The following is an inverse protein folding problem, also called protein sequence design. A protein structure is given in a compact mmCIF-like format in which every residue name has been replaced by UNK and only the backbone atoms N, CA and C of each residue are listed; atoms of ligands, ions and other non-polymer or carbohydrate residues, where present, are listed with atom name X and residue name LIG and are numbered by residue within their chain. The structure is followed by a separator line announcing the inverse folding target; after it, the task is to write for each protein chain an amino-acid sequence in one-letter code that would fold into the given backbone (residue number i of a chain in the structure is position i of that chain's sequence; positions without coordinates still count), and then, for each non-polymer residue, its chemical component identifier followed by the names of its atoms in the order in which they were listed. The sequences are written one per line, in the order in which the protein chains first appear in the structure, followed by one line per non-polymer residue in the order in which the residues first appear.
data_IF_054045855876
#
_entry.id   IF_054045855876
#
_cell.length_a   1.000
_cell.length_b   1.000
_cell.length_c   1.000
_cell.angle_alpha   90.00
_cell.angle_beta   90.00
_cell.angle_gamma   90.00
#
_symmetry.space_group_name_H-M   'P 1'
#
loop_
_entity.id
_entity.type
_entity.pdbx_description
1 polymer ?
#
# COMPACT_ATOMS: atom_id res chain seq x y z
N UNK A 1 -6.58 11.47 17.82
CA UNK A 1 -7.69 11.29 16.72
C UNK A 1 -8.60 10.69 17.87
N UNK A 2 -8.58 9.62 18.27
CA UNK A 2 -9.14 8.97 19.27
C UNK A 2 -9.88 9.84 20.49
N UNK A 3 -9.12 9.69 21.22
CA UNK A 3 -9.69 11.35 22.18
C UNK A 3 -10.35 12.22 22.44
N UNK A 4 -10.16 13.21 20.73
CA UNK A 4 -10.47 14.18 21.15
C UNK A 4 -11.65 14.08 20.25
N UNK A 5 -12.36 12.50 19.76
CA UNK A 5 -13.22 12.04 19.03
C UNK A 5 -13.71 12.98 17.42
N UNK A 6 -12.67 13.36 16.87
CA UNK A 6 -12.28 13.49 15.24
C UNK A 6 -13.41 12.78 14.43
N UNK A 7 -13.28 11.25 13.97
CA UNK A 7 -14.43 10.77 13.17
C UNK A 7 -15.72 11.36 13.88
N UNK A 8 -15.85 10.93 15.17
CA UNK A 8 -17.52 11.71 15.27
C UNK A 8 -17.72 12.94 15.12
N UNK A 9 -17.18 13.37 14.90
CA UNK A 9 -17.14 15.18 14.79
C UNK A 9 -17.05 15.51 13.02
N UNK A 10 -16.63 14.77 12.37
CA UNK A 10 -16.81 14.13 11.05
C UNK A 10 -17.65 13.65 10.23
N UNK A 11 -18.29 12.64 11.05
CA UNK A 11 -18.84 12.15 10.62
C UNK A 11 -20.62 13.40 10.74
N UNK A 12 -20.61 14.13 11.76
CA UNK A 12 -21.56 14.70 12.53
C UNK A 12 -21.78 15.87 11.53
N UNK A 13 -20.65 16.27 10.91
CA UNK A 13 -20.43 17.80 10.08
C UNK A 13 -21.02 16.84 8.99
N UNK A 14 -20.71 15.71 8.12
CA UNK A 14 -21.17 15.15 7.02
C UNK A 14 -22.70 15.14 6.72
N UNK A 15 -23.39 14.44 8.10
CA UNK A 15 -24.53 14.10 7.93
C UNK A 15 -25.01 15.71 8.19
N UNK A 16 -25.10 16.33 9.08
CA UNK A 16 -25.28 17.96 8.65
C UNK A 16 -25.46 18.42 7.31
N UNK A 17 -24.40 18.67 6.59
CA UNK A 17 -24.00 19.08 5.78
C UNK A 17 -24.72 18.24 4.26
N UNK A 18 -24.49 16.65 4.40
CA UNK A 18 -25.81 15.42 3.61
C UNK A 18 -27.26 16.22 4.07
N UNK A 19 -27.68 16.40 5.17
CA UNK A 19 -29.56 17.36 5.43
C UNK A 19 -29.47 18.80 4.56
N UNK A 20 -28.66 19.80 4.25
CA UNK A 20 -28.33 21.20 4.22
C UNK A 20 -28.31 20.78 2.61
N UNK A 21 -27.33 19.60 1.92
CA UNK A 21 -27.78 19.57 0.51
C UNK A 21 -29.04 18.74 -0.11
N UNK A 22 -29.25 17.86 0.85
CA UNK A 22 -30.34 17.54 0.29
C UNK A 22 -31.90 18.29 0.23
N UNK A 23 -31.93 19.22 1.40
CA UNK A 23 -32.81 20.71 1.19
C UNK A 23 -32.59 21.26 0.20
N UNK A 24 -31.36 21.51 -0.10
CA UNK A 24 -31.04 22.48 -1.85
C UNK A 24 -31.71 21.72 -2.81
N UNK A 25 -31.08 20.28 -2.89
CA UNK A 25 -31.86 19.65 -4.14
C UNK A 25 -33.23 19.54 -4.30
N UNK A 26 -33.77 18.95 -3.07
CA UNK A 26 -35.36 19.20 -3.04
C UNK A 26 -35.62 20.96 -3.94
N UNK A 27 -35.19 22.06 -3.23
CA UNK A 27 -35.88 22.90 -3.81
C UNK A 27 -35.54 23.46 -5.37
N UNK A 28 -34.45 23.35 -5.79
CA UNK A 28 -33.51 23.41 -6.72
C UNK A 28 -33.78 22.14 -8.46
N UNK A 29 -34.33 21.18 -7.63
CA UNK A 29 -34.43 20.00 -8.96
C UNK A 29 -32.97 18.85 -9.42
N UNK A 30 -32.30 19.14 -8.79
CA UNK A 30 -30.88 18.89 -9.16
C UNK A 30 -30.84 17.28 -8.63
N UNK A 31 -30.33 16.49 -9.66
CA UNK A 31 -29.97 14.82 -9.03
C UNK A 31 -29.38 14.56 -7.70
N UNK A 32 -29.58 13.32 -7.38
CA UNK A 32 -28.88 12.63 -5.65
C UNK A 32 -27.70 12.42 -6.33
N UNK A 33 -26.96 12.31 -7.31
CA UNK A 33 -25.79 11.14 -7.52
C UNK A 33 -24.69 12.47 -7.17
N UNK A 34 -24.73 13.50 -7.09
CA UNK A 34 -23.75 14.42 -6.74
C UNK A 34 -23.51 14.56 -5.23
N UNK A 35 -24.60 14.29 -4.82
CA UNK A 35 -24.47 14.24 -2.60
C UNK A 35 -23.57 13.20 -2.43
N UNK A 36 -24.10 12.16 -2.76
CA UNK A 36 -23.26 10.52 -2.82
C UNK A 36 -22.05 10.97 -2.92
N UNK A 37 -21.21 11.27 -4.40
CA UNK A 37 -19.95 11.75 -4.31
C UNK A 37 -19.33 12.36 -3.83
N UNK A 38 -19.96 13.76 -3.00
CA UNK A 38 -19.00 14.74 -1.94
C UNK A 38 -19.23 14.26 -0.90
N UNK A 39 -19.94 13.83 -0.31
CA UNK A 39 -20.03 12.94 0.99
C UNK A 39 -18.96 11.73 1.39
N UNK A 40 -18.59 10.91 0.16
CA UNK A 40 -17.60 9.77 -0.56
C UNK A 40 -16.42 10.77 -0.49
N UNK A 41 -16.60 12.09 -0.78
CA UNK A 41 -15.13 12.87 -0.68
C UNK A 41 -14.54 13.08 0.43
N UNK A 42 -15.63 13.70 1.09
CA UNK A 42 -15.38 14.23 2.59
C UNK A 42 -15.06 13.12 3.44
N UNK A 43 -15.48 12.03 3.32
CA UNK A 43 -14.82 10.74 4.01
C UNK A 43 -13.71 10.73 3.67
N UNK A 44 -13.43 10.19 2.48
CA UNK A 44 -12.03 9.78 1.82
C UNK A 44 -10.78 10.98 2.08
N UNK A 45 -10.94 12.31 2.46
CA UNK A 45 -10.18 13.56 2.30
C UNK A 45 -9.63 13.51 3.40
N UNK A 46 -9.21 12.23 4.92
CA UNK A 46 -9.03 12.27 6.32
C UNK A 46 -9.22 13.68 7.03
N UNK A 47 -9.27 13.90 8.13
CA UNK A 47 -9.82 14.71 9.05
C UNK A 47 -8.92 16.02 8.57
N UNK A 48 -9.85 17.30 9.07
CA UNK A 48 -9.24 18.63 8.43
C UNK A 48 -8.21 18.66 9.17
N UNK A 49 -7.30 20.30 9.13
CA UNK A 49 -6.29 20.78 9.44
C UNK A 49 -5.99 20.93 11.09
N UNK A 50 -7.06 21.58 11.39
CA UNK A 50 -7.29 22.04 12.85
C UNK A 50 -7.08 20.50 13.71
N UNK A 51 -7.90 19.14 13.24
CA UNK A 51 -8.26 17.90 14.21
C UNK A 51 -6.90 17.70 14.21
N UNK A 52 -5.93 17.73 12.61
CA UNK A 52 -4.91 17.30 13.23
C UNK A 52 -3.32 18.02 13.84
N UNK A 53 -4.16 19.41 13.72
CA UNK A 53 -2.96 20.09 15.01
C UNK A 53 -3.48 19.70 16.44
N UNK A 54 -4.97 19.40 16.58
CA UNK A 54 -5.07 18.95 18.19
C UNK A 54 -4.94 17.72 18.23
N UNK A 55 -4.63 16.67 17.62
CA UNK A 55 -4.24 15.50 17.79
C UNK A 55 -2.94 15.53 17.82
N UNK A 56 -1.96 16.34 17.31
CA UNK A 56 -0.55 16.46 17.67
C UNK A 56 -0.06 16.99 18.70
N UNK A 57 -1.42 17.73 19.24
CA UNK A 57 0.00 18.84 20.35
C UNK A 57 -0.89 17.80 22.05
N UNK A 58 -2.34 17.17 21.41
CA UNK A 58 -2.28 16.24 22.76
C UNK A 58 -1.70 15.06 22.43
N UNK A 59 -0.75 14.48 21.15
CA UNK A 59 -0.11 13.78 21.31
C UNK A 59 1.33 14.65 21.75
N UNK A 60 1.78 14.88 21.74
CA UNK A 60 2.75 15.84 22.61
C UNK A 60 2.72 15.63 23.73
N UNK A 61 1.52 16.11 24.30
CA UNK A 61 0.97 16.40 25.89
C UNK A 61 1.25 15.05 26.00
N UNK A 62 0.76 13.93 25.90
CA UNK A 62 0.59 12.90 26.42
C UNK A 62 1.94 11.84 26.40
N UNK A 63 2.82 11.88 25.45
CA UNK A 63 4.21 11.72 25.65
C UNK A 63 4.86 12.25 26.77
N UNK A 64 4.75 13.65 26.99
CA UNK A 64 5.49 14.30 27.99
C UNK A 64 5.11 13.88 29.26
N UNK A 65 3.73 13.95 29.49
CA UNK A 65 3.11 13.09 30.67
C UNK A 65 3.64 11.59 31.02
N UNK A 66 3.76 10.93 30.24
CA UNK A 66 4.42 9.61 30.67
C UNK A 66 6.08 9.57 30.46
N UNK A 67 6.70 10.72 30.68
CA UNK A 67 7.90 11.52 30.69
C UNK A 67 8.62 10.52 29.51
N UNK A 68 8.54 10.72 27.97
CA UNK A 68 9.25 10.85 27.04
C UNK A 68 8.93 11.99 26.59
N UNK A 69 10.58 12.47 25.96
CA UNK A 69 10.89 13.85 25.23
C UNK A 69 9.23 13.77 23.96
N UNK A 70 9.17 15.00 24.34
CA UNK A 70 7.80 15.88 22.72
C UNK A 70 9.34 15.84 21.50
N UNK A 71 9.96 15.77 21.83
CA UNK A 71 11.24 15.65 20.37
C UNK A 71 11.00 14.83 19.75
N UNK A 72 10.19 12.96 20.31
CA UNK A 72 9.78 11.87 19.44
C UNK A 72 8.60 12.52 18.75
N UNK A 73 7.82 12.98 18.76
CA UNK A 73 6.79 13.70 17.95
C UNK A 73 7.31 14.60 16.89
N UNK A 74 8.09 15.55 16.88
CA UNK A 74 8.91 16.25 15.81
C UNK A 74 9.52 14.64 15.04
N UNK A 75 10.29 14.48 15.51
CA UNK A 75 11.19 13.18 14.82
C UNK A 75 10.14 12.21 13.49
N UNK A 76 9.17 12.08 14.89
CA UNK A 76 7.99 10.94 13.66
C UNK A 76 7.40 11.89 12.43
N UNK A 77 7.10 12.96 12.46
CA UNK A 77 6.40 13.48 11.74
C UNK A 77 7.84 13.87 10.78
N UNK A 78 8.95 13.93 10.89
CA UNK A 78 10.09 14.33 10.19
C UNK A 78 10.16 13.15 8.96
N UNK A 79 10.43 12.31 10.12
CA UNK A 79 10.29 10.65 8.84
C UNK A 79 9.16 10.83 7.89
N UNK A 80 7.69 11.02 8.53
CA UNK A 80 6.66 11.31 7.76
C UNK A 80 6.53 11.44 6.71
N UNK A 81 7.10 13.27 6.39
CA UNK A 81 7.86 13.92 5.74
C UNK A 81 8.49 13.31 4.46
N UNK A 82 9.80 12.73 5.25
CA UNK A 82 10.70 12.28 4.40
C UNK A 82 10.14 11.21 3.65
N UNK A 83 9.29 10.10 4.04
CA UNK A 83 8.61 9.53 3.09
C UNK A 83 7.14 9.59 2.39
N UNK A 84 6.84 10.75 2.35
CA UNK A 84 6.17 11.61 1.43
C UNK A 84 7.14 12.02 0.28
N UNK A 85 7.99 12.95 0.58
CA UNK A 85 9.11 13.53 -0.52
C UNK A 85 9.87 12.34 -1.02
N UNK A 86 10.19 10.95 -0.60
CA UNK A 86 10.62 9.78 -1.49
C UNK A 86 9.40 9.05 -2.64
N UNK A 87 8.17 9.12 -1.93
CA UNK A 87 7.26 8.70 -2.28
C UNK A 87 7.47 9.28 -4.16
N UNK A 88 7.08 10.77 -3.94
CA UNK A 88 6.93 12.27 -4.46
C UNK A 88 8.23 11.71 -6.06
N UNK A 89 9.36 11.76 -5.68
CA UNK A 89 10.36 11.50 -6.20
C UNK A 89 10.81 9.98 -7.21
N UNK A 90 9.77 8.93 -6.67
CA UNK A 90 9.80 8.07 -7.21
C UNK A 90 8.78 7.91 -8.29
N UNK A 91 7.66 8.46 -8.05
CA UNK A 91 6.45 9.06 -8.73
C UNK A 91 6.92 9.22 -10.02
N UNK A 92 7.66 10.53 -9.44
CA UNK A 92 8.27 11.24 -10.87
C UNK A 92 9.42 10.60 -12.02
N UNK A 93 9.93 9.77 -11.21
CA UNK A 93 11.06 9.02 -11.83
C UNK A 93 10.99 8.16 -12.89
N UNK A 94 8.89 7.74 -12.34
CA UNK A 94 8.65 6.25 -13.10
C UNK A 94 7.43 7.32 -14.24
N UNK A 95 7.18 8.19 -14.13
CA UNK A 95 6.35 9.35 -14.96
C UNK A 95 4.94 8.92 -14.59
N UNK A 96 4.52 8.82 -13.34
CA UNK A 96 3.49 8.39 -12.67
C UNK A 96 3.05 9.92 -12.10
N UNK A 97 1.83 10.26 -11.72
CA UNK A 97 1.72 10.71 -10.22
C UNK A 97 1.88 10.54 -9.24
N UNK A 98 2.33 11.59 -8.18
CA UNK A 98 2.15 10.96 -7.21
C UNK A 98 0.84 10.76 -6.45
N UNK A 99 1.13 9.52 -6.24
CA UNK A 99 -0.21 8.85 -5.18
C UNK A 99 -0.09 9.48 -3.46
N UNK A 100 -1.00 10.52 -3.75
CA UNK A 100 -1.31 11.30 -2.60
C UNK A 100 -1.43 9.86 -1.67
N UNK A 101 -0.63 9.75 -0.79
CA UNK A 101 -0.84 9.20 0.77
C UNK A 101 -2.32 9.47 0.96
N UNK A 102 -3.37 8.58 1.49
CA UNK A 102 -4.59 9.07 1.76
C UNK A 102 -4.28 8.61 3.36
N UNK A 103 -3.33 9.05 4.13
CA UNK A 103 -3.27 9.38 5.60
C UNK A 103 -2.53 10.43 5.48
N UNK A 104 -2.43 11.50 6.94
CA UNK A 104 -2.12 12.27 7.61
C UNK A 104 -1.67 13.30 6.49
N UNK A 105 -1.21 13.36 5.72
CA UNK A 105 -0.59 14.51 4.56
C UNK A 105 -1.06 14.69 3.30
N UNK A 106 -1.79 13.93 2.84
CA UNK A 106 -2.97 14.25 1.35
C UNK A 106 -3.95 15.44 1.49
N UNK A 107 -4.15 16.21 2.42
CA UNK A 107 -4.94 17.19 2.92
C UNK A 107 -4.37 18.65 3.46
N UNK A 108 -2.88 18.49 3.43
CA UNK A 108 -2.50 19.45 4.14
C UNK A 108 -1.14 19.99 3.83
N UNK A 109 -1.00 21.25 3.23
CA UNK A 109 -0.24 22.14 2.54
C UNK A 109 1.09 22.32 3.34
N UNK A 110 1.18 22.39 4.20
CA UNK A 110 2.05 22.85 5.55
C UNK A 110 2.47 21.42 6.87
N UNK A 111 3.49 21.01 6.59
CA UNK A 111 3.49 19.86 7.77
C UNK A 111 4.89 20.59 8.35
N UNK A 112 5.32 22.15 7.46
CA UNK A 112 6.17 22.71 7.72
C UNK A 112 5.86 23.64 8.89
N UNK A 113 4.51 23.82 8.66
CA UNK A 113 3.99 24.88 10.35
C UNK A 113 3.36 23.73 11.38
N UNK A 114 3.24 22.32 10.80
CA UNK A 114 2.53 21.58 12.24
C UNK A 114 4.32 21.04 12.70
N UNK A 115 4.84 20.82 11.91
CA UNK A 115 6.48 21.26 12.58
C UNK A 115 6.82 22.12 13.73
N UNK A 116 6.83 23.37 12.82
CA UNK A 116 7.21 24.51 13.64
C UNK A 116 6.30 24.74 14.74
N UNK A 117 4.93 24.42 14.99
CA UNK A 117 4.03 24.44 16.39
C UNK A 117 4.38 23.28 17.37
N UNK A 118 4.69 22.61 17.14
CA UNK A 118 5.39 21.89 18.03
C UNK A 118 6.32 21.61 18.71
N UNK A 119 7.67 22.27 17.36
CA UNK A 119 9.08 22.91 18.29
C UNK A 119 8.64 23.86 18.91
N UNK A 120 8.16 24.82 19.08
CA UNK A 120 7.12 26.14 19.57
C UNK A 120 7.13 25.63 20.59
N UNK A 121 6.06 24.44 20.97
CA UNK A 121 5.35 23.82 22.19
C UNK A 121 6.00 23.35 23.11
N UNK A 122 7.13 22.36 22.54
CA UNK A 122 8.29 21.54 22.74
C UNK A 122 9.70 22.39 23.60
N UNK A 123 9.43 23.61 23.10
CA UNK A 123 10.80 24.49 23.75
C UNK A 123 10.41 25.39 24.79
N UNK A 124 9.29 25.14 25.45
CA UNK A 124 8.76 25.53 27.03
C UNK A 124 8.53 24.73 27.66
N UNK A 125 9.14 23.21 27.36
CA UNK A 125 8.77 22.14 28.50
C UNK A 125 9.88 21.59 28.86
N UNK A 126 10.91 21.80 29.28
CA UNK A 126 11.91 20.70 29.25
C UNK A 126 12.56 20.98 30.68
N UNK A 127 12.46 20.27 31.13
CA UNK A 127 13.37 19.21 32.31
C UNK A 127 12.80 17.87 32.41
N UNK A 128 13.13 16.62 31.81
CA UNK A 128 12.36 15.17 31.78
C UNK A 128 13.51 14.52 31.45
N UNK A 129 13.83 13.48 32.27
CA UNK A 129 14.85 12.13 32.04
C UNK A 129 14.62 11.56 31.26
N UNK A 130 15.06 11.03 30.12
CA UNK A 130 14.68 10.03 29.01
C UNK A 130 14.49 8.46 29.93
N UNK A 131 13.25 8.29 29.80
CA UNK A 131 12.62 6.95 30.39
C UNK A 131 13.16 5.72 29.82
N UNK A 132 13.60 5.65 28.41
CA UNK A 132 13.98 4.51 27.49
C UNK A 132 15.08 5.52 26.45
N UNK A 133 16.22 4.37 26.31
CA UNK A 133 17.34 4.60 25.20
C UNK A 133 16.67 3.96 24.26
N UNK A 134 17.44 4.27 23.19
CA UNK A 134 17.44 3.78 21.45
C UNK A 134 17.50 2.05 21.20
N UNK A 135 18.71 1.64 22.34
CA UNK A 135 18.89 0.03 22.10
C UNK A 135 18.00 -0.40 22.92
N UNK A 136 17.15 0.15 24.25
CA UNK A 136 16.02 -1.36 24.20
C UNK A 136 15.06 -1.27 23.15
N UNK A 137 14.46 0.05 22.70
CA UNK A 137 13.54 -0.29 21.89
C UNK A 137 14.01 -0.87 20.19
N UNK A 138 15.07 -0.77 20.03
CA UNK A 138 15.49 -1.76 19.02
C UNK A 138 15.49 -3.33 19.47
N UNK A 139 15.85 -3.47 20.85
CA UNK A 139 15.71 -4.77 21.17
C UNK A 139 14.27 -5.41 20.93
N UNK A 140 13.04 -4.70 21.29
CA UNK A 140 11.99 -4.91 21.70
C UNK A 140 11.43 -4.66 20.12
N UNK A 141 11.88 -4.22 18.88
CA UNK A 141 11.41 -4.44 17.96
C UNK A 141 12.03 -5.81 16.75
N UNK A 142 13.08 -6.25 17.10
CA UNK A 142 14.24 -7.24 16.76
C UNK A 142 13.54 -8.41 16.16
N UNK A 143 12.93 -8.68 14.95
CA UNK A 143 12.38 -9.80 14.35
C UNK A 143 11.07 -9.57 14.12
N UNK A 144 10.60 -8.26 14.17
CA UNK A 144 9.58 -7.79 13.80
C UNK A 144 10.04 -7.86 11.83
N UNK A 145 7.87 -8.01 11.42
CA UNK A 145 8.05 -8.00 10.15
C UNK A 145 8.45 -6.29 9.31
N UNK A 146 8.96 -6.83 8.33
CA UNK A 146 8.96 -5.55 7.31
C UNK A 146 9.23 -5.49 6.52
N UNK A 147 7.51 -4.58 5.63
CA UNK A 147 6.90 -5.01 4.29
C UNK A 147 5.66 -6.13 4.82
N UNK A 148 5.72 -6.66 3.90
CA UNK A 148 4.79 -8.38 3.49
C UNK A 148 4.77 -9.08 4.36
N UNK A 149 3.47 -9.42 4.79
CA UNK A 149 3.73 -10.69 5.74
C UNK A 149 3.37 -11.53 5.11
N UNK A 150 3.70 -12.98 5.89
CA UNK A 150 3.62 -14.51 5.66
C UNK A 150 1.89 -14.65 4.65
N UNK A 151 0.99 -14.40 5.42
CA UNK A 151 -0.33 -14.48 5.59
C UNK A 151 -0.99 -13.31 4.64
N UNK A 152 -0.17 -12.63 4.20
CA UNK A 152 -1.10 -11.51 3.03
C UNK A 152 -0.51 -11.88 1.80
N UNK A 153 0.99 -12.57 1.95
CA UNK A 153 1.86 -13.29 0.73
C UNK A 153 2.77 -12.42 0.72
N UNK A 154 4.09 -12.58 0.17
CA UNK A 154 5.81 -11.45 0.31
C UNK A 154 5.59 -11.49 -1.80
N UNK A 155 5.78 -9.88 -1.90
CA UNK A 155 6.78 -9.42 -3.35
C UNK A 155 8.02 -9.70 -2.91
N UNK A 156 8.64 -10.49 -3.75
CA UNK A 156 10.14 -10.21 -4.35
C UNK A 156 10.31 -9.15 -6.06
N UNK A 157 10.44 -8.32 -5.69
CA UNK A 157 10.55 -7.26 -7.21
C UNK A 157 9.05 -7.68 -7.70
N UNK A 158 9.30 -8.55 -8.96
CA UNK A 158 7.85 -8.74 -10.07
C UNK A 158 7.72 -10.10 -9.93
N UNK A 159 8.10 -10.74 -8.61
CA UNK A 159 7.44 -12.22 -8.07
C UNK A 159 6.69 -11.90 -7.01
N UNK A 160 5.67 -12.88 -6.79
CA UNK A 160 4.65 -12.95 -5.81
C UNK A 160 4.61 -14.49 -5.45
N UNK A 161 4.63 -14.30 -3.89
CA UNK A 161 4.78 -15.73 -2.86
C UNK A 161 3.71 -15.81 -2.18
N UNK A 162 3.10 -16.53 -2.38
CA UNK A 162 1.72 -16.90 -0.96
C UNK A 162 1.79 -18.25 -0.06
N UNK A 163 2.70 -18.40 1.29
CA UNK A 163 2.58 -19.21 1.68
C UNK A 163 1.52 -20.52 1.92
N UNK A 164 0.39 -19.76 2.62
CA UNK A 164 -0.83 -20.66 2.68
C UNK A 164 -1.53 -20.82 1.99
N UNK A 165 -1.63 -20.19 0.80
CA UNK A 165 -2.12 -20.58 -0.41
C UNK A 165 -1.28 -21.36 -1.66
N UNK A 166 -0.58 -21.59 -1.00
CA UNK A 166 0.96 -22.27 -1.83
C UNK A 166 0.59 -21.63 -3.63
N UNK A 167 1.13 -20.66 -3.59
CA UNK A 167 0.55 -19.93 -4.55
C UNK A 167 1.77 -18.56 -5.57
N UNK A 168 1.86 -19.27 -6.58
CA UNK A 168 3.24 -18.23 -7.19
C UNK A 168 2.79 -17.29 -8.33
N UNK A 169 2.98 -16.14 -8.26
CA UNK A 169 3.11 -15.61 -9.92
C UNK A 169 4.04 -14.89 -9.94
N UNK A 170 4.46 -14.19 -11.26
CA UNK A 170 5.71 -13.17 -11.82
C UNK A 170 4.57 -12.54 -12.86
N UNK A 171 5.38 -11.40 -12.63
CA UNK A 171 4.96 -10.02 -14.08
C UNK A 171 6.25 -9.71 -14.55
N UNK A 172 6.07 -9.35 -16.12
CA UNK A 172 6.96 -8.24 -16.53
C UNK A 172 8.16 -7.54 -15.11
N UNK A 173 9.58 -7.10 -15.60
CA UNK A 173 10.25 -6.47 -14.52
C UNK A 173 9.87 -5.08 -14.01
N UNK A 174 9.49 -4.54 -15.41
CA UNK A 174 9.12 -3.22 -15.11
C UNK A 174 6.93 -3.18 -14.84
N UNK A 175 6.74 -4.23 -14.53
CA UNK A 175 5.61 -3.97 -13.75
C UNK A 175 5.17 -3.94 -12.23
N UNK A 176 5.03 -3.41 -12.07
CA UNK A 176 4.15 -3.49 -10.17
C UNK A 176 3.39 -4.24 -9.51
N UNK A 177 3.37 -5.26 -8.77
CA UNK A 177 2.56 -5.65 -8.19
C UNK A 177 2.49 -4.80 -7.03
N UNK A 178 0.76 -5.00 -6.81
CA UNK A 178 0.22 -4.36 -5.25
C UNK A 178 -0.41 -5.49 -4.69
N UNK A 179 -0.51 -5.30 -3.57
CA UNK A 179 -1.20 -6.54 -2.55
C UNK A 179 -1.84 -5.72 -1.87
N UNK A 180 -3.19 -6.00 -1.75
CA UNK A 180 -4.29 -5.66 -0.74
C UNK A 180 -4.75 -6.97 -0.07
N UNK A 181 -5.72 -6.15 1.01
CA UNK A 181 -6.44 -7.35 1.62
C UNK A 181 -7.11 -8.02 1.12
N UNK A 182 -7.66 -7.28 -0.03
CA UNK A 182 -8.65 -8.12 -1.08
C UNK A 182 -8.31 -9.04 -2.43
N UNK A 183 -7.29 -8.16 -3.04
CA UNK A 183 -6.70 -8.22 -4.11
C UNK A 183 -5.55 -8.23 -4.64
N UNK A 184 -4.76 -8.86 -5.46
CA UNK A 184 -3.47 -9.31 -6.04
C UNK A 184 -3.62 -8.59 -7.39
N UNK A 185 -3.11 -6.96 -7.55
CA UNK A 185 -2.79 -6.46 -8.98
C UNK A 185 -1.72 -5.74 -9.57
N UNK A 186 -1.40 -6.26 -10.79
CA UNK A 186 -0.81 -6.24 -11.64
C UNK A 186 -0.84 -4.85 -12.20
N UNK A 187 0.04 -3.90 -12.05
CA UNK A 187 -0.15 -2.81 -13.14
C UNK A 187 1.34 -2.43 -13.89
N UNK A 188 1.16 -2.11 -15.06
CA UNK A 188 1.72 -1.29 -15.99
C UNK A 188 2.79 -0.10 -15.84
N UNK A 189 3.74 -0.42 -16.02
CA UNK A 189 4.80 1.06 -15.56
C UNK A 189 4.35 2.28 -15.35
N UNK A 190 3.36 2.68 -16.30
CA UNK A 190 2.35 4.08 -16.14
C UNK A 190 0.98 4.00 -15.95
N UNK A 191 0.60 2.70 -15.01
CA UNK A 191 -1.08 2.48 -14.77
C UNK A 191 -1.58 2.70 -15.43
N UNK A 192 -1.50 2.19 -16.52
CA UNK A 192 -2.58 2.70 -17.88
C UNK A 192 -3.35 0.92 -18.07
N UNK A 193 -2.88 -0.08 -17.82
CA UNK A 193 -3.31 -1.38 -17.66
C UNK A 193 -2.97 -1.95 -16.10
N UNK A 194 -4.51 -2.81 -16.06
CA UNK A 194 -3.97 -2.88 -14.46
C UNK A 194 -4.61 -5.06 -15.07
N UNK A 195 -4.27 -5.69 -14.27
CA UNK A 195 -4.73 -7.38 -14.34
C UNK A 195 -4.61 -7.23 -12.62
N UNK A 196 -6.34 -7.60 -12.11
CA UNK A 196 -6.37 -7.53 -10.91
C UNK A 196 -6.77 -9.24 -11.11
N UNK A 197 -6.44 -10.10 -9.65
CA UNK A 197 -6.71 -11.44 -9.32
C UNK A 197 -7.59 -10.83 -7.86
N UNK A 198 -8.65 -12.07 -8.16
CA UNK A 198 -9.54 -12.17 -6.84
C UNK A 198 -9.56 -13.48 -6.69
N UNK A 199 -9.89 -13.93 -5.43
CA UNK A 199 -9.82 -15.20 -4.84
C UNK A 199 -11.30 -15.21 -4.23
N UNK A 200 -11.99 -16.81 -4.64
CA UNK A 200 -13.80 -16.81 -4.19
C UNK A 200 -13.32 -18.52 -3.89
N UNK A 201 -14.31 -19.01 -2.77
CA UNK A 201 -14.10 -20.46 -2.72
C UNK A 201 -14.69 -21.02 -3.71
N UNK A 202 -14.44 -22.45 -4.07
CA UNK A 202 -15.28 -23.01 -4.67
C UNK A 202 -16.51 -23.99 -4.64
N UNK A 203 -17.62 -23.51 -4.43
CA UNK A 203 -18.90 -23.57 -3.69
C UNK A 203 -19.94 -24.84 -4.61
N UNK A 204 -19.58 -25.02 -5.77
CA UNK A 204 -20.37 -25.95 -6.75
C UNK A 204 -19.55 -26.47 -7.65
N UNK A 205 -19.97 -27.85 -7.83
CA UNK A 205 -19.33 -28.52 -8.81
C UNK A 205 -19.93 -27.98 -10.12
N UNK A 206 -19.03 -27.21 -10.96
CA UNK A 206 -19.07 -26.95 -12.70
C UNK A 206 -17.53 -26.51 -12.56
N UNK A 207 -17.39 -26.87 -14.13
CA UNK A 207 -16.15 -26.43 -14.96
C UNK A 207 -15.86 -25.08 -14.90
N UNK A 208 -14.54 -24.38 -15.34
CA UNK A 208 -14.10 -23.07 -15.63
C UNK A 208 -14.74 -22.14 -16.55
N UNK A 209 -15.40 -23.09 -17.59
CA UNK A 209 -16.38 -22.29 -18.56
C UNK A 209 -17.33 -22.01 -17.85
N UNK A 210 -18.27 -23.18 -17.25
CA UNK A 210 -19.46 -23.38 -17.11
C UNK A 210 -19.17 -21.58 -15.83
N UNK A 211 -18.20 -22.03 -15.11
CA UNK A 211 -18.33 -20.82 -14.17
C UNK A 211 -17.96 -19.01 -15.01
N UNK A 212 -17.47 -19.62 -16.09
CA UNK A 212 -17.23 -18.08 -17.18
C UNK A 212 -18.62 -17.87 -17.79
N UNK A 213 -19.48 -18.98 -18.31
CA UNK A 213 -20.59 -18.65 -18.71
C UNK A 213 -21.42 -17.85 -18.06
N UNK A 214 -21.55 -18.21 -16.07
CA UNK A 214 -22.30 -17.53 -15.52
C UNK A 214 -22.17 -16.22 -14.85
N UNK A 215 -20.88 -16.04 -14.43
CA UNK A 215 -20.39 -14.26 -14.65
C UNK A 215 -20.28 -13.65 -15.45
N UNK A 216 -20.19 -13.80 -16.96
CA UNK A 216 -20.02 -13.24 -17.86
C UNK A 216 -20.87 -13.78 -19.10
N UNK A 217 -22.13 -13.84 -19.71
CA UNK A 217 -22.90 -14.71 -20.42
C UNK A 217 -22.60 -14.19 -21.68
N UNK A 218 -22.07 -12.29 -21.70
CA UNK A 218 -22.02 -12.22 -23.31
C UNK A 218 -19.91 -12.62 -23.50
N UNK A 219 -19.44 -13.16 -23.16
CA UNK A 219 -18.15 -13.44 -23.48
C UNK A 219 -18.21 -13.70 -24.62
N UNK A 220 -16.47 -13.73 -25.05
CA UNK A 220 -16.26 -14.38 -26.99
C UNK A 220 -14.76 -14.68 -26.67
N UNK A 221 -14.35 -15.04 -28.05
CA UNK A 221 -13.20 -15.96 -27.95
C UNK A 221 -12.40 -16.58 -26.83
N UNK A 222 -13.63 -16.88 -26.62
CA UNK A 222 -13.15 -18.67 -25.50
C UNK A 222 -12.41 -19.28 -25.22
N UNK A 223 -11.40 -19.95 -24.11
CA UNK A 223 -9.94 -20.69 -25.09
C UNK A 223 -10.34 -21.54 -23.54
N UNK A 224 -9.98 -23.39 -23.44
CA UNK A 224 -9.61 -23.63 -22.11
C UNK A 224 -8.36 -23.19 -22.15
N UNK A 225 -7.73 -23.18 -20.80
CA UNK A 225 -6.53 -22.88 -20.18
C UNK A 225 -6.34 -24.62 -19.53
N UNK A 226 -4.97 -24.80 -19.76
CA UNK A 226 -4.41 -25.69 -18.50
C UNK A 226 -2.79 -25.30 -18.28
N UNK A 227 -2.78 -24.82 -16.78
CA UNK A 227 -1.83 -23.64 -16.37
C UNK A 227 -1.00 -24.48 -15.44
N UNK A 228 0.69 -25.21 -15.46
CA UNK A 228 0.73 -25.78 -14.84
C UNK A 228 0.13 -27.07 -14.08
N UNK A 229 -0.70 -27.75 -14.63
CA UNK A 229 -1.70 -28.95 -14.00
C UNK A 229 -2.95 -28.11 -13.56
N UNK A 230 -3.15 -26.67 -13.72
CA UNK A 230 -5.05 -26.18 -13.58
C UNK A 230 -5.66 -26.57 -14.10
N UNK A 231 -6.50 -26.57 -13.87
CA UNK A 231 -7.80 -26.53 -15.29
C UNK A 231 -8.09 -25.02 -14.61
N UNK A 232 -8.55 -24.22 -16.32
CA UNK A 232 -9.24 -22.72 -16.20
C UNK A 232 -9.62 -22.38 -17.58
N UNK A 233 -10.06 -21.33 -17.85
CA UNK A 233 -10.58 -21.04 -18.94
C UNK A 233 -10.57 -19.28 -19.41
N UNK A 234 -10.49 -18.92 -20.43
CA UNK A 234 -10.15 -17.46 -20.57
C UNK A 234 -10.58 -16.89 -21.69
N UNK A 235 -11.72 -15.51 -21.20
CA UNK A 235 -12.30 -15.38 -22.78
C UNK A 235 -12.04 -13.74 -22.41
N UNK A 236 -12.63 -12.77 -23.70
CA UNK A 236 -12.84 -11.48 -23.65
C UNK A 236 -14.40 -10.81 -23.41
N UNK A 237 -14.71 -10.23 -22.96
CA UNK A 237 -15.72 -9.59 -22.69
C UNK A 237 -15.69 -8.41 -22.85
N UNK A 238 -17.30 -7.48 -22.81
CA UNK A 238 -17.20 -6.06 -22.84
C UNK A 238 -17.94 -5.63 -21.84
N UNK A 239 -17.23 -4.82 -20.63
CA UNK A 239 -18.19 -4.34 -19.25
C UNK A 239 -17.78 -2.57 -19.86
N UNK A 240 -19.10 -2.19 -19.41
CA UNK A 240 -19.33 -0.60 -19.85
C UNK A 240 -18.52 0.18 -20.88
N UNK A 241 -18.99 -1.26 -22.53
CA UNK A 241 -18.07 -0.53 -23.51
C UNK A 241 -16.71 -0.39 -23.71
N UNK A 242 -15.88 -1.23 -22.74
CA UNK A 242 -14.74 -1.41 -23.08
C UNK A 242 -14.15 -2.89 -22.61
N UNK A 243 -13.38 -3.76 -23.74
CA UNK A 243 -12.75 -4.76 -23.75
C UNK A 243 -12.10 -5.41 -22.51
N UNK A 244 -12.48 -6.13 -22.17
CA UNK A 244 -11.74 -6.53 -20.67
C UNK A 244 -11.55 -8.21 -20.87
N UNK A 245 -9.37 -8.60 -20.79
CA UNK A 245 -9.34 -10.35 -20.78
C UNK A 245 -9.92 -10.47 -19.07
N UNK A 246 -11.07 -11.65 -19.31
CA UNK A 246 -11.02 -12.25 -18.22
C UNK A 246 -10.86 -13.55 -18.47
N UNK A 247 -9.96 -14.11 -16.99
CA UNK A 247 -9.42 -15.56 -17.03
C UNK A 247 -9.71 -16.12 -15.70
N UNK A 248 -10.60 -17.30 -15.63
CA UNK A 248 -10.60 -18.23 -14.42
C UNK A 248 -9.39 -19.51 -14.11
N UNK A 249 -8.96 -19.78 -12.54
CA UNK A 249 -7.86 -20.99 -12.81
C UNK A 249 -8.54 -21.68 -11.22
N UNK A 250 -8.81 -23.20 -11.21
CA UNK A 250 -9.52 -23.65 -10.41
C UNK A 250 -7.71 -24.54 -9.58
N UNK A 251 -8.07 -23.94 -8.60
CA UNK A 251 -7.21 -24.66 -7.64
C UNK A 251 -7.51 -25.34 -6.30
N UNK A 252 -7.92 -26.88 -6.08
CA UNK A 252 -8.42 -27.75 -4.89
C UNK A 252 -9.90 -26.98 -4.91
N UNK A 253 -10.17 -25.96 -3.93
CA UNK A 253 -11.42 -25.78 -3.67
C UNK A 253 -11.86 -23.74 -3.83
N UNK A 254 -10.52 -23.43 -4.43
CA UNK A 254 -10.59 -22.23 -4.49
C UNK A 254 -10.97 -21.84 -6.01
N UNK A 255 -11.16 -20.36 -6.34
CA UNK A 255 -11.40 -20.25 -7.91
C UNK A 255 -10.54 -18.96 -7.73
N UNK A 256 -9.64 -18.86 -8.75
CA UNK A 256 -9.11 -17.32 -9.20
C UNK A 256 -9.08 -16.57 -10.51
N UNK A 257 -9.95 -15.92 -9.96
CA UNK A 257 -10.28 -14.89 -11.16
C UNK A 257 -9.55 -13.78 -11.46
N UNK A 258 -9.29 -13.30 -12.92
CA UNK A 258 -8.05 -12.76 -13.54
C UNK A 258 -9.07 -11.85 -14.36
N UNK A 259 -8.79 -10.30 -13.71
CA UNK A 259 -9.46 -9.40 -14.58
C UNK A 259 -8.90 -8.29 -15.16
N UNK A 260 -8.43 -8.32 -16.61
CA UNK A 260 -7.84 -7.57 -17.64
C UNK A 260 -8.20 -6.27 -17.87
N UNK A 261 -8.00 -5.23 -17.73
CA UNK A 261 -8.33 -3.89 -18.34
C UNK A 261 -7.08 -2.57 -18.40
N UNK A 262 -8.03 -1.75 -19.28
CA UNK A 262 -7.42 -0.51 -19.64
C UNK A 262 -7.75 1.06 -18.75
N UNK A 263 -7.00 1.93 -18.77
CA UNK A 263 -7.73 2.87 -17.70
C UNK A 263 -8.48 3.36 -19.04
N UNK A 264 -9.31 4.70 -18.43
CA UNK A 264 -10.04 5.28 -19.53
C UNK A 264 -8.90 6.18 -20.55
N UNK A 265 -9.68 6.22 -21.48
CA UNK A 265 -8.82 6.56 -22.72
C UNK A 265 -7.33 6.16 -23.39
N UNK A 266 -7.42 5.07 -22.75
CA UNK A 266 -6.29 4.01 -23.36
C UNK A 266 -7.24 2.96 -24.42
N UNK A 267 -6.55 3.32 -25.80
CA UNK A 267 -6.57 2.43 -26.93
C UNK A 267 -5.21 1.48 -26.80
N UNK A 268 -5.37 0.46 -26.52
CA UNK A 268 -3.88 0.18 -26.22
C UNK A 268 -4.18 -1.67 -26.17
N UNK A 269 -5.34 -2.18 -26.29
CA UNK A 269 -6.20 -3.20 -25.17
C UNK A 269 -5.33 -4.42 -25.94
N UNK A 270 -5.00 -4.95 -27.37
CA UNK A 270 -4.40 -5.71 -27.91
C UNK A 270 -2.76 -6.07 -27.28
N UNK A 271 -2.24 -5.09 -27.17
CA UNK A 271 -1.01 -4.76 -26.76
C UNK A 271 -0.55 -5.49 -25.38
N UNK A 272 -1.78 -4.98 -24.62
CA UNK A 272 -1.53 -5.06 -22.86
C UNK A 272 -1.95 -7.06 -22.51
N UNK A 273 -3.36 -7.03 -23.55
CA UNK A 273 -3.78 -8.51 -23.22
C UNK A 273 -2.71 -9.39 -23.33
N UNK A 274 -1.97 -9.50 -23.96
CA UNK A 274 -0.71 -10.36 -24.80
C UNK A 274 0.25 -10.40 -23.09
N UNK A 275 0.05 -9.53 -22.86
CA UNK A 275 0.92 -9.61 -21.20
C UNK A 275 -0.16 -9.70 -19.88
N UNK A 276 -1.31 -9.64 -19.86
CA UNK A 276 -2.35 -10.10 -18.99
C UNK A 276 -2.02 -11.66 -19.67
N UNK A 277 -1.96 -12.17 -20.52
CA UNK A 277 -2.18 -13.78 -20.70
C UNK A 277 -0.73 -14.28 -19.84
N UNK A 278 0.47 -13.47 -20.50
CA UNK A 278 1.75 -13.72 -19.83
C UNK A 278 1.74 -13.93 -18.47
N UNK A 279 1.27 -13.51 -17.58
CA UNK A 279 0.86 -13.20 -16.02
C UNK A 279 0.01 -14.14 -15.81
N UNK A 280 -1.07 -14.42 -16.44
CA UNK A 280 -1.75 -15.26 -16.09
C UNK A 280 -1.46 -16.67 -15.90
N UNK A 281 -0.44 -16.95 -17.39
CA UNK A 281 0.44 -18.20 -17.40
C UNK A 281 1.45 -18.94 -16.32
N UNK A 282 1.86 -17.57 -15.49
CA UNK A 282 2.92 -17.67 -14.70
C UNK A 282 2.24 -18.30 -13.19
N UNK A 283 0.84 -18.54 -13.45
CA UNK A 283 0.27 -19.04 -12.12
C UNK A 283 0.93 -20.51 -11.46
N UNK A 284 1.52 -20.85 -10.62
CA UNK A 284 1.81 -21.92 -10.38
C UNK A 284 1.84 -22.39 -8.29
N UNK A 285 2.20 -23.16 -8.22
CA UNK A 285 2.26 -23.89 -6.83
C UNK A 285 3.90 -23.37 -6.31
N UNK A 286 4.38 -23.06 -4.99
CA UNK A 286 5.33 -22.96 -5.21
C UNK A 286 6.21 -23.81 -5.01
N UNK A 287 7.84 -23.75 -5.28
CA UNK A 287 8.90 -25.01 -5.49
C UNK A 287 9.52 -24.57 -3.82
N UNK A 288 10.64 -25.68 -4.15
CA UNK A 288 11.20 -25.10 -2.55
C UNK A 288 11.75 -24.09 -2.76
N UNK A 289 11.88 -23.07 -3.72
CA UNK A 289 13.40 -21.44 -3.89
C UNK A 289 11.71 -20.75 -3.00
N UNK A 290 10.04 -21.14 -3.91
CA UNK A 290 9.45 -20.10 -3.78
C UNK A 290 8.71 -20.29 -2.45
N UNK A 291 8.74 -21.56 -1.50
CA UNK A 291 8.64 -21.57 -0.30
C UNK A 291 9.78 -21.12 1.01
N UNK A 292 10.85 -20.76 0.49
CA UNK A 292 11.88 -19.88 0.64
C UNK A 292 11.59 -18.56 0.84
N UNK A 293 11.63 -18.19 -0.34
CA UNK A 293 10.95 -16.40 -0.64
C UNK A 293 9.88 -15.77 -0.30
N UNK A 294 8.75 -16.94 0.07
CA UNK A 294 7.34 -16.65 0.52
C UNK A 294 7.49 -15.88 2.35
N UNK A 295 8.86 -16.52 3.28
CA UNK A 295 9.33 -16.02 4.37
C UNK A 295 9.43 -14.53 4.33
N UNK A 296 8.79 -13.70 5.46
CA UNK A 296 8.51 -12.43 5.50
C UNK A 296 9.94 -11.94 5.38
N UNK A 297 10.48 -10.56 5.46
CA UNK A 297 11.41 -9.99 5.72
C UNK A 297 11.35 -9.49 7.42
N UNK A 298 12.21 -9.30 8.14
CA UNK A 298 12.53 -8.52 9.46
C UNK A 298 13.43 -8.18 9.77
N UNK A 299 13.59 -7.37 10.68
CA UNK A 299 14.02 -5.87 11.09
C UNK A 299 14.94 -7.38 12.08
N UNK A 300 16.59 -6.50 11.57
CA UNK A 300 17.77 -6.54 12.20
C UNK A 300 18.80 -5.79 13.27
N UNK A 301 18.56 -5.56 14.53
CA UNK A 301 19.58 -4.51 15.04
C UNK A 301 21.05 -4.81 14.71
N UNK A 302 21.27 -3.91 14.31
CA UNK A 302 22.87 -3.68 13.89
C UNK A 302 23.81 -2.76 14.49
N UNK A 303 24.79 -2.91 15.15
CA UNK A 303 25.65 -1.82 15.38
C UNK A 303 26.62 -1.45 14.07
N UNK A 304 26.49 -0.66 14.10
CA UNK A 304 27.63 0.19 12.75
C UNK A 304 29.02 0.35 13.19
N UNK A 305 29.46 -0.55 12.43
CA UNK A 305 30.99 -0.71 12.17
C UNK A 305 31.80 0.60 11.52
N UNK A 306 33.46 0.76 12.02
CA UNK A 306 34.20 1.80 11.14
C UNK A 306 33.98 1.34 9.46
N UNK A 307 33.72 2.39 8.87
CA UNK A 307 34.04 2.39 7.38
C UNK A 307 32.83 1.27 6.93
N UNK A 308 31.60 1.21 7.58
CA UNK A 308 30.37 1.19 6.75
C UNK A 308 30.15 2.47 6.68
N UNK A 309 28.53 2.03 5.30
CA UNK A 309 27.70 3.33 4.86
C UNK A 309 26.57 2.97 4.28
N UNK A 310 25.66 3.83 4.26
CA UNK A 310 24.15 2.81 3.76
C UNK A 310 24.36 2.18 2.63
N UNK A 311 25.41 2.61 1.03
CA UNK A 311 25.77 2.17 -0.08
C UNK A 311 25.96 0.30 0.22
N UNK A 312 27.01 0.17 1.81
CA UNK A 312 27.59 -1.10 1.65
C UNK A 312 26.23 -2.09 2.28
N UNK A 313 25.67 -1.12 3.79
CA UNK A 313 24.61 -1.97 4.32
C UNK A 313 23.51 -2.43 3.07
N UNK A 314 23.11 -1.48 2.53
CA UNK A 314 22.18 -1.98 1.36
C UNK A 314 22.26 -2.93 0.14
N UNK A 315 23.41 -3.33 0.21
CA UNK A 315 24.18 -4.72 -0.89
C UNK A 315 23.83 -5.79 -0.01
N UNK A 316 24.06 -5.96 1.61
CA UNK A 316 23.85 -7.00 2.28
C UNK A 316 21.98 -7.16 2.72
N UNK A 317 21.11 -6.03 2.42
CA UNK A 317 19.26 -5.69 2.51
C UNK A 317 19.49 -6.87 2.00
N UNK A 318 17.86 -7.82 2.15
CA UNK A 318 17.29 -8.33 1.21
C UNK A 318 15.93 -7.53 0.68
N UNK A 319 16.11 -5.83 0.80
CA UNK A 319 15.23 -4.91 0.22
C UNK A 319 15.42 -4.90 -1.16
N UNK A 320 14.96 -5.37 -2.38
CA UNK A 320 14.66 -5.56 -3.52
C UNK A 320 14.54 -4.12 -4.01
N UNK A 321 13.90 -2.82 -3.82
CA UNK A 321 13.51 -1.63 -4.33
C UNK A 321 14.56 -0.80 -3.44
N UNK A 322 15.19 -0.16 -4.11
CA UNK A 322 16.36 0.99 -3.86
C UNK A 322 16.84 0.52 -2.26
N UNK A 323 17.30 0.21 -1.78
CA UNK A 323 17.26 -0.48 -0.98
C UNK A 323 18.09 0.50 0.07
N UNK A 324 19.23 1.22 -0.09
CA UNK A 324 19.92 2.65 0.53
C UNK A 324 18.37 3.56 0.71
N UNK A 325 17.67 4.27 0.10
CA UNK A 325 17.05 5.00 0.33
C UNK A 325 16.24 4.39 1.33
N UNK A 326 15.50 3.38 1.24
CA UNK A 326 14.26 2.51 1.97
C UNK A 326 15.81 2.05 3.67
N UNK A 327 16.38 1.97 4.07
CA UNK A 327 17.21 1.75 4.88
C UNK A 327 17.39 3.00 5.62
N UNK A 328 17.80 4.15 5.15
CA UNK A 328 17.55 5.71 5.31
C UNK A 328 16.44 5.83 6.08
N UNK A 329 15.24 6.28 5.30
CA UNK A 329 13.90 6.48 5.72
C UNK A 329 13.59 5.29 6.97
N UNK A 330 14.01 4.18 7.14
CA UNK A 330 13.97 3.36 8.18
C UNK A 330 14.49 3.58 9.31
N UNK A 331 15.50 4.16 9.13
CA UNK A 331 16.64 5.00 10.27
C UNK A 331 16.12 6.29 10.70
N UNK A 332 15.21 6.84 9.87
CA UNK A 332 15.12 8.63 9.95
C UNK A 332 16.48 9.46 8.94
N UNK A 333 17.30 8.77 8.51
CA UNK A 333 18.63 9.16 7.97
C UNK A 333 18.83 9.76 6.35
N UNK A 334 17.32 9.52 5.67
CA UNK A 334 16.83 10.23 4.72
C UNK A 334 17.06 11.99 4.48
N UNK A 335 17.24 12.41 3.36
CA UNK A 335 18.13 11.59 2.33
C UNK A 335 19.27 10.84 2.16
N UNK A 336 20.33 12.00 2.82
CA UNK A 336 21.40 11.90 2.59
C UNK A 336 22.71 11.63 4.81
N UNK A 337 22.00 11.97 5.14
CA UNK A 337 22.93 11.72 6.81
C UNK A 337 23.44 10.30 6.80
N UNK A 338 24.54 10.72 7.65
CA UNK A 338 25.73 9.44 7.53
C UNK A 338 25.67 8.59 8.60
N UNK A 339 25.82 7.31 8.62
CA UNK A 339 26.34 6.40 10.00
C UNK A 339 27.41 6.82 11.08
N UNK A 340 27.23 6.50 12.02
CA UNK A 340 27.85 6.96 12.69
C UNK A 340 28.22 5.54 13.82
N UNK A 341 29.86 5.12 13.92
CA UNK A 341 30.20 3.65 13.94
C UNK A 341 29.65 3.99 15.56
N UNK A 342 29.53 2.40 16.48
CA UNK A 342 28.93 2.48 17.43
C UNK A 342 27.54 2.34 17.58
N UNK A 343 26.83 3.39 16.76
CA UNK A 343 25.36 3.84 17.36
C UNK A 343 25.01 2.15 16.51
N UNK A 344 23.30 1.92 17.13
CA UNK A 344 22.24 0.57 16.71
C UNK A 344 21.41 1.30 15.99
N UNK A 345 21.69 0.82 14.09
CA UNK A 345 20.52 1.05 13.45
C UNK A 345 19.13 -0.31 13.44
N UNK A 346 18.50 -0.18 12.37
CA UNK A 346 17.53 -1.35 11.59
C UNK A 346 18.03 -1.33 10.69
N UNK A 347 18.43 -3.23 10.51
CA UNK A 347 18.48 -3.29 8.83
C UNK A 347 17.07 -4.66 8.56
N UNK A 348 17.64 -4.73 7.30
CA UNK A 348 16.50 -5.83 6.83
C UNK A 348 16.58 -6.99 6.50
N UNK A 349 16.86 -8.28 6.48
CA UNK A 349 16.99 -9.39 6.51
C UNK A 349 15.63 -10.67 5.98
#
# INVERSE_FOLDING_TARGET
HVTARHSVRQYSQSQLLGIISTAIDITQGRSAGNLANLASGALLSGYGREMELEADDLGAQYIAQEGYSPQGMFNVLSVLKDQEIYSKTQAEKRGQEPRSYHGVFASHPSNDKRLKEILEAVTYSFSIEQKESASNYLNKIEGMVYGDSEQSGVRRGNEFFHSELDLYFSSPDDWEIINTPQNLIFTSPKGEAILQVNLEDLNFRESPRAYMDRIASNHYQGKELNINGFSGYTALSNRSGRTVRLAIIFKEKQIYQFIGYLKEGVDLFNKYDLTFLKIIKTFDQLDIRGKKLSKPLRIKNYIVKEGDTYGKLAKQSKIHYNPEDQLRLLNGDFPDDQLVAGESIKLVQ
#
